data_IF_878680632590
#
_entry.id   IF_878680632590
#
_cell.length_a   1.000
_cell.length_b   1.000
_cell.length_c   1.000
_cell.angle_alpha   90.00
_cell.angle_beta   90.00
_cell.angle_gamma   90.00
#
_symmetry.space_group_name_H-M   'P 1'
#
loop_
_entity.id
_entity.type
_entity.pdbx_description
1 polymer ?
#
# COMPACT_ATOMS: atom_id res chain seq x y z
N UNK A 1 8.32 -9.39 -12.00
CA UNK A 1 7.70 -7.89 -12.93
C UNK A 1 8.88 -7.00 -13.39
N UNK A 2 8.93 -6.11 -14.83
CA UNK A 2 9.72 -5.00 -15.14
C UNK A 2 9.86 -3.87 -13.63
N UNK A 3 11.27 -4.24 -13.38
CA UNK A 3 11.77 -3.14 -12.07
C UNK A 3 12.32 -2.08 -13.27
N UNK A 4 12.02 -0.55 -13.04
CA UNK A 4 12.39 0.76 -13.22
C UNK A 4 11.77 2.03 -12.61
N UNK A 5 12.98 2.25 -12.59
CA UNK A 5 12.54 3.84 -11.66
C UNK A 5 11.33 4.37 -12.16
N UNK A 6 11.06 4.56 -12.92
CA UNK A 6 9.91 5.44 -13.80
C UNK A 6 8.31 4.82 -12.87
N UNK A 7 8.59 2.89 -12.90
CA UNK A 7 7.13 2.58 -12.18
C UNK A 7 7.50 2.53 -11.00
N UNK A 8 8.64 2.60 -9.95
CA UNK A 8 8.66 2.93 -8.60
C UNK A 8 8.16 4.49 -8.25
N UNK A 9 8.55 5.18 -9.42
CA UNK A 9 7.67 6.92 -8.86
C UNK A 9 6.32 6.23 -9.42
N UNK A 10 6.55 6.19 -10.29
CA UNK A 10 4.36 6.13 -10.53
C UNK A 10 3.82 5.59 -9.85
N UNK A 11 3.87 4.50 -8.71
CA UNK A 11 3.66 3.43 -8.01
C UNK A 11 3.76 4.39 -6.34
N UNK A 12 4.38 5.09 -6.20
CA UNK A 12 4.86 5.69 -5.06
C UNK A 12 4.16 7.46 -4.72
N UNK A 13 3.95 7.75 -6.12
CA UNK A 13 3.42 9.09 -6.06
C UNK A 13 1.57 8.69 -5.84
N UNK A 14 1.14 7.58 -6.03
CA UNK A 14 0.16 7.03 -5.38
C UNK A 14 -0.17 6.95 -3.82
N UNK A 15 0.96 6.81 -3.05
CA UNK A 15 0.71 6.40 -1.69
C UNK A 15 1.23 7.91 -0.93
N UNK A 16 2.47 8.78 -1.83
CA UNK A 16 2.88 9.98 -1.08
C UNK A 16 4.13 10.64 -1.71
N UNK A 17 4.93 11.87 -1.30
CA UNK A 17 6.06 11.57 -2.01
C UNK A 17 6.65 11.06 -2.48
N UNK A 18 7.07 10.69 -3.17
CA UNK A 18 8.56 9.48 -3.23
C UNK A 18 10.01 10.51 -3.36
N UNK A 19 10.55 9.73 -1.88
CA UNK A 19 11.92 10.16 -1.92
C UNK A 19 13.19 9.59 -2.58
N UNK A 20 12.74 7.93 -2.49
CA UNK A 20 13.90 7.23 -3.25
C UNK A 20 13.08 5.96 -3.47
N UNK A 21 13.83 5.64 -5.07
CA UNK A 21 13.66 3.68 -5.22
C UNK A 21 14.51 3.47 -5.10
N UNK A 22 14.73 2.19 -5.16
CA UNK A 22 15.45 1.08 -4.70
C UNK A 22 16.32 0.68 -5.76
N UNK A 23 16.68 1.49 -7.25
CA UNK A 23 17.32 0.77 -8.19
C UNK A 23 18.04 1.79 -8.70
N UNK A 24 19.18 1.32 -9.09
CA UNK A 24 20.26 2.22 -10.01
C UNK A 24 19.65 2.87 -11.36
N UNK A 25 19.60 3.80 -11.80
CA UNK A 25 19.66 4.93 -12.22
C UNK A 25 19.79 4.26 -13.97
N UNK A 26 19.08 3.79 -14.87
CA UNK A 26 19.27 3.29 -16.25
C UNK A 26 18.83 1.42 -16.14
N UNK A 27 19.03 0.86 -14.60
CA UNK A 27 18.58 -0.32 -14.46
C UNK A 27 17.30 -0.40 -14.77
N UNK A 28 16.96 -1.41 -15.93
CA UNK A 28 15.54 -2.16 -16.10
C UNK A 28 16.23 -3.74 -15.59
N UNK A 29 15.31 -4.40 -14.81
CA UNK A 29 15.71 -5.72 -14.09
C UNK A 29 14.39 -6.17 -13.65
N UNK A 30 14.76 -7.62 -13.83
CA UNK A 30 13.05 -8.29 -13.51
C UNK A 30 13.39 -9.11 -12.03
N UNK A 31 12.23 -8.57 -11.16
CA UNK A 31 12.20 -9.13 -9.79
C UNK A 31 11.09 -8.81 -9.46
N UNK A 32 11.17 -9.80 -7.71
CA UNK A 32 9.60 -10.22 -7.18
C UNK A 32 9.12 -8.67 -6.77
N UNK A 33 9.95 -7.64 -5.94
CA UNK A 33 9.55 -6.96 -5.52
C UNK A 33 10.45 -5.46 -5.88
N UNK A 34 9.52 -4.39 -5.46
CA UNK A 34 10.67 -2.86 -6.04
C UNK A 34 10.19 -1.98 -4.50
N UNK A 35 10.72 -1.61 -3.76
CA UNK A 35 11.06 -1.21 -2.77
C UNK A 35 11.12 0.50 -2.71
N UNK A 36 10.16 1.35 -2.33
CA UNK A 36 10.09 2.86 -2.76
C UNK A 36 9.80 3.09 -1.11
N UNK A 37 11.08 4.24 -0.93
CA UNK A 37 10.69 5.20 0.39
C UNK A 37 10.01 6.41 -0.23
N UNK A 38 8.80 6.33 0.70
CA UNK A 38 7.99 7.38 0.72
C UNK A 38 7.49 8.17 1.74
N UNK A 39 7.24 9.55 1.40
CA UNK A 39 6.37 10.29 2.59
C UNK A 39 5.05 10.41 2.40
N UNK A 40 4.61 9.97 3.15
CA UNK A 40 2.63 9.59 3.33
C UNK A 40 2.14 10.13 4.47
N UNK A 41 0.47 10.53 3.81
CA UNK A 41 -0.22 10.85 5.20
C UNK A 41 -0.77 9.35 6.36
N UNK A 42 -0.02 9.74 7.13
CA UNK A 42 -0.46 8.56 8.40
C UNK A 42 -2.19 8.47 9.24
N UNK A 43 -2.78 9.59 8.39
CA UNK A 43 -3.96 10.00 9.00
C UNK A 43 -4.89 9.01 8.34
N UNK A 44 -4.52 8.57 6.57
CA UNK A 44 -5.35 8.13 5.79
C UNK A 44 -5.03 6.65 5.78
N UNK A 45 -6.12 5.87 5.47
CA UNK A 45 -5.98 4.37 5.42
C UNK A 45 -4.41 4.14 4.60
N UNK A 46 -3.70 3.13 4.94
CA UNK A 46 -2.80 2.39 4.35
C UNK A 46 -3.71 1.97 2.82
N UNK A 47 -2.42 2.30 2.00
CA UNK A 47 -3.20 1.65 0.68
C UNK A 47 -3.03 -0.20 0.39
N UNK A 48 -3.59 -0.66 0.43
CA UNK A 48 -3.15 -2.32 -0.12
C UNK A 48 -2.57 -2.61 -1.65
N UNK A 49 -2.85 -2.00 -2.49
CA UNK A 49 -2.61 -1.83 -3.71
C UNK A 49 -2.52 -0.76 -4.80
N UNK A 50 -2.41 -1.12 -6.30
CA UNK A 50 -2.80 -0.07 -6.88
C UNK A 50 -2.85 -0.86 -8.38
N UNK A 51 -3.70 -0.32 -9.23
CA UNK A 51 -3.80 -0.34 -10.88
C UNK A 51 -2.26 -0.49 -11.37
N UNK A 52 -1.62 -0.86 -11.74
CA UNK A 52 -0.67 -0.67 -13.02
C UNK A 52 -1.28 -0.93 -14.47
N UNK A 53 -1.22 -0.09 -15.72
CA UNK A 53 -1.06 -0.60 -16.92
C UNK A 53 -0.26 -0.08 -17.54
N UNK A 54 0.20 -0.85 -18.17
CA UNK A 54 1.67 -0.75 -19.25
C UNK A 54 0.96 -0.78 -20.54
N UNK A 55 1.46 0.18 -21.58
CA UNK A 55 1.85 -0.11 -23.09
C UNK A 55 0.19 -0.53 -23.68
N UNK A 56 -0.73 0.06 -22.84
CA UNK A 56 -1.93 -0.09 -22.96
C UNK A 56 -2.62 -1.39 -22.97
N UNK A 57 -1.88 -2.05 -22.46
CA UNK A 57 -2.37 -3.65 -22.43
C UNK A 57 -3.09 -3.85 -20.84
N UNK A 58 -3.39 -5.49 -20.50
CA UNK A 58 -4.30 -5.26 -19.19
C UNK A 58 -3.61 -4.69 -18.24
N UNK A 59 -4.67 -4.20 -17.20
CA UNK A 59 -4.15 -3.52 -16.10
C UNK A 59 -3.82 -4.74 -14.96
N UNK A 60 -2.74 -4.81 -13.92
CA UNK A 60 -1.94 -5.65 -13.56
C UNK A 60 -2.34 -5.13 -11.51
N UNK A 61 -2.80 -6.14 -11.02
CA UNK A 61 -2.84 -5.56 -9.60
C UNK A 61 -1.56 -5.62 -8.94
N UNK A 62 -0.77 -4.42 -8.68
CA UNK A 62 0.51 -4.36 -7.68
C UNK A 62 -0.39 -4.36 -6.31
N UNK A 63 0.56 -5.11 -5.13
CA UNK A 63 0.00 -5.41 -4.20
C UNK A 63 1.06 -4.54 -3.46
N UNK A 64 0.54 -4.02 -2.23
CA UNK A 64 1.59 -3.22 -1.66
C UNK A 64 2.25 -3.46 -0.14
N UNK A 65 3.34 -3.65 0.01
CA UNK A 65 3.80 -4.36 1.68
C UNK A 65 4.54 -3.16 2.36
N UNK A 66 4.70 -2.41 3.51
CA UNK A 66 5.22 -1.72 4.45
C UNK A 66 6.78 -2.25 4.96
N UNK A 67 7.18 -1.55 5.42
CA UNK A 67 8.50 -1.56 6.20
C UNK A 67 8.16 -1.29 7.34
N UNK A 68 8.73 -1.54 8.70
CA UNK A 68 8.71 -0.59 9.51
C UNK A 68 7.39 -0.03 10.01
N UNK A 69 6.02 -0.71 9.42
CA UNK A 69 5.29 -0.56 10.11
C UNK A 69 4.30 -0.44 11.50
N UNK A 70 4.23 0.35 12.12
CA UNK A 70 3.53 0.71 13.19
C UNK A 70 2.22 0.06 13.68
N UNK A 71 1.60 -0.29 14.90
CA UNK A 71 0.66 -0.38 14.47
C UNK A 71 -0.58 -0.05 14.24
N UNK A 72 -1.22 -0.72 13.35
CA UNK A 72 -2.30 0.07 12.67
C UNK A 72 -3.90 -0.92 13.07
N UNK A 73 -4.98 0.05 12.82
CA UNK A 73 -6.21 -0.49 13.06
C UNK A 73 -6.67 -1.36 11.70
N UNK A 74 -6.89 -2.98 11.72
CA UNK A 74 -7.26 -4.14 10.52
C UNK A 74 -8.78 -3.29 10.26
N UNK A 75 -9.13 -2.86 10.60
CA UNK A 75 -10.68 -2.56 10.43
C UNK A 75 -10.74 -1.35 9.37
N UNK A 76 -9.80 -0.33 9.57
CA UNK A 76 -10.02 1.58 8.84
C UNK A 76 -8.40 1.54 8.30
N UNK A 77 -8.00 0.85 8.61
CA UNK A 77 -6.17 0.81 7.92
C UNK A 77 -5.51 1.45 8.70
N UNK A 78 -5.63 2.75 9.17
CA UNK A 78 -5.00 3.38 9.85
C UNK A 78 -3.86 3.61 11.56
N UNK A 79 -2.74 4.27 10.77
CA UNK A 79 -2.10 4.22 12.19
C UNK A 79 -2.53 4.81 13.25
N UNK A 80 -2.08 4.54 14.22
CA UNK A 80 -2.11 4.78 15.81
C UNK A 80 -3.43 4.38 16.71
N UNK A 81 -4.06 3.87 16.91
CA UNK A 81 -4.99 2.73 17.09
C UNK A 81 -5.47 1.78 16.70
N UNK A 82 -6.31 0.99 17.17
CA UNK A 82 -6.42 -0.40 17.79
C UNK A 82 -7.92 -0.51 17.59
N UNK A 83 -8.52 -1.82 16.76
CA UNK A 83 -9.71 -2.01 16.27
C UNK A 83 -10.38 -1.85 17.29
N UNK A 84 -10.63 -1.98 18.51
CA UNK A 84 -11.58 -2.18 19.89
C UNK A 84 -11.81 -0.44 19.71
N UNK A 85 -10.59 0.80 19.72
CA UNK A 85 -10.71 2.28 20.19
C UNK A 85 -11.27 2.49 18.51
N UNK A 86 -11.32 1.96 17.17
CA UNK A 86 -11.70 2.58 16.15
C UNK A 86 -12.82 3.37 15.91
N UNK A 87 -13.17 4.22 15.96
CA UNK A 87 -14.28 5.55 15.66
C UNK A 87 -15.11 5.09 14.91
N UNK A 88 -14.43 4.07 13.21
CA UNK A 88 -15.11 4.25 12.19
C UNK A 88 -15.65 2.98 12.35
N UNK A 89 -15.49 1.97 13.24
CA UNK A 89 -16.19 0.50 13.67
C UNK A 89 -17.53 0.49 14.01
N UNK A 90 -17.73 1.58 14.55
CA UNK A 90 -19.64 2.17 15.43
C UNK A 90 -20.48 2.73 13.87
N UNK A 91 -19.81 3.12 12.89
CA UNK A 91 -20.74 3.76 12.01
C UNK A 91 -20.71 2.48 10.85
N UNK A 92 -20.42 1.09 10.89
CA UNK A 92 -20.57 0.39 9.85
C UNK A 92 -22.38 -0.47 10.22
N UNK A 93 -22.88 -0.89 9.13
CA UNK A 93 -23.81 -1.72 9.45
C UNK A 93 -23.57 -3.20 9.52
N UNK A 94 -24.67 -3.91 10.16
CA UNK A 94 -23.97 -5.08 10.68
C UNK A 94 -23.90 -6.21 9.47
N UNK A 95 -24.06 -6.01 7.92
CA UNK A 95 -23.39 -6.88 7.25
C UNK A 95 -21.80 -6.50 7.10
N UNK A 96 -21.52 -5.34 7.43
CA UNK A 96 -20.29 -4.70 7.24
C UNK A 96 -19.72 -5.69 8.59
N UNK A 97 -20.04 -5.43 9.34
CA UNK A 97 -19.40 -6.54 10.65
C UNK A 97 -19.46 -8.13 10.34
N UNK A 98 -19.60 -8.62 9.37
CA UNK A 98 -19.71 -10.20 8.88
C UNK A 98 -18.45 -10.30 8.38
N UNK A 99 -17.57 -9.43 7.40
CA UNK A 99 -16.70 -9.33 6.55
C UNK A 99 -15.40 -9.34 7.03
N UNK A 100 -14.72 -10.43 6.57
CA UNK A 100 -13.38 -10.52 7.08
C UNK A 100 -12.41 -8.55 7.09
N UNK A 101 -11.87 -8.77 8.03
CA UNK A 101 -10.94 -7.27 8.08
C UNK A 101 -10.15 -6.88 6.89
N UNK A 102 -10.58 -5.84 6.61
CA UNK A 102 -10.30 -5.77 5.29
C UNK A 102 -8.78 -4.87 5.12
N UNK A 103 -7.73 -5.40 5.98
CA UNK A 103 -6.38 -5.17 6.43
C UNK A 103 -5.66 -6.17 7.24
N UNK A 104 -4.77 -6.65 7.49
CA UNK A 104 -4.53 -7.61 8.29
C UNK A 104 -3.08 -7.52 8.11
N UNK A 105 -2.72 -8.35 8.89
CA UNK A 105 -0.78 -8.63 9.27
C UNK A 105 -0.21 -8.64 7.65
N UNK A 106 -0.35 -9.13 6.66
CA UNK A 106 -0.42 -9.68 5.45
C UNK A 106 0.58 -8.25 4.71
N UNK A 107 0.07 -7.08 5.44
CA UNK A 107 0.65 -5.97 4.41
C UNK A 107 2.13 -5.62 5.29
N UNK A 108 2.51 -6.16 6.30
CA UNK A 108 4.29 -6.21 6.82
C UNK A 108 4.77 -7.15 5.43
N UNK A 109 5.90 -6.38 5.13
CA UNK A 109 7.28 -6.61 4.69
C UNK A 109 8.25 -7.32 5.49
#
# INVERSE_FOLDING_TARGET
MVRNVFVGKKLGERLGSVEEVDLEKGEVEWGEYLRVRVTFNVTKPLLRGAKLSIGGGESVWIRFFYEHLPNFCHWCGRIGHTDKDCAFRKQDSEVQKMVAQPYGVWLRA
#
